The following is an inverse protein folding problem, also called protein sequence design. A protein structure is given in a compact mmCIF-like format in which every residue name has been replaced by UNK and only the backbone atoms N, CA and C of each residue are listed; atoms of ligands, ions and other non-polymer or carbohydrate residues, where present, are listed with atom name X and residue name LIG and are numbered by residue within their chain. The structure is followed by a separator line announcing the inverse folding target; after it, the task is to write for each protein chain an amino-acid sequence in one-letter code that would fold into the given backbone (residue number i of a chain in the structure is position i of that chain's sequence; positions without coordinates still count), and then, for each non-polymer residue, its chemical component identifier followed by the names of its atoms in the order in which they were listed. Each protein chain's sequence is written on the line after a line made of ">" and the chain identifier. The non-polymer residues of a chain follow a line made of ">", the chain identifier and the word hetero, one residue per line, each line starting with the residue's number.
data_IF_708252496750
#
_entry.id   IF_708252496750
#
_cell.length_a   1.000
_cell.length_b   1.000
_cell.length_c   1.000
_cell.angle_alpha   90.00
_cell.angle_beta   90.00
_cell.angle_gamma   90.00
#
_symmetry.space_group_name_H-M   'P 1'
#
loop_
_entity.id
_entity.type
_entity.pdbx_description
1 polymer ?
#
# COMPACT_ATOMS: atom_id res chain seq x y z
N UNK A 1 4.66 23.72 -26.44
CA UNK A 1 4.96 22.71 -25.25
C UNK A 1 5.10 23.30 -24.07
N UNK A 2 4.27 22.43 -23.17
CA UNK A 2 4.37 22.89 -21.55
C UNK A 2 5.10 22.16 -20.31
N UNK A 3 5.18 22.20 -19.06
CA UNK A 3 6.34 21.38 -18.59
C UNK A 3 5.68 21.33 -17.36
N UNK A 4 5.66 19.86 -17.00
CA UNK A 4 4.86 19.46 -15.66
C UNK A 4 5.73 18.69 -15.03
N UNK A 5 5.87 19.80 -13.84
CA UNK A 5 6.90 19.00 -12.68
C UNK A 5 6.08 18.19 -11.55
N UNK A 6 6.27 17.08 -11.43
CA UNK A 6 5.78 16.16 -10.53
C UNK A 6 6.67 15.84 -9.37
N UNK A 7 6.23 16.03 -7.71
CA UNK A 7 7.23 15.44 -6.90
C UNK A 7 7.88 14.43 -6.93
N UNK A 8 6.69 13.16 -7.22
CA UNK A 8 7.11 11.86 -7.39
C UNK A 8 7.36 11.06 -8.88
N UNK A 9 8.22 10.87 -9.47
CA UNK A 9 8.05 10.38 -10.36
C UNK A 9 7.38 9.14 -11.24
N UNK A 10 6.73 8.61 -10.29
CA UNK A 10 5.10 7.12 -10.04
C UNK A 10 4.02 8.25 -10.68
N UNK A 11 3.74 9.55 -10.19
CA UNK A 11 3.26 10.14 -10.78
C UNK A 11 2.97 10.74 -12.46
N UNK A 12 4.03 10.77 -12.89
CA UNK A 12 4.64 11.08 -13.98
C UNK A 12 4.13 10.26 -15.03
N UNK A 13 4.59 9.01 -14.53
CA UNK A 13 4.29 7.50 -15.43
C UNK A 13 2.63 7.21 -15.19
N UNK A 14 2.02 7.61 -14.44
CA UNK A 14 0.29 7.74 -14.13
C UNK A 14 -0.22 8.92 -15.14
N UNK A 15 0.15 9.95 -14.57
CA UNK A 15 -0.43 10.85 -15.55
C UNK A 15 -0.03 10.63 -17.20
N UNK A 16 0.87 10.34 -18.09
CA UNK A 16 1.07 9.87 -19.47
C UNK A 16 0.13 8.58 -19.87
N UNK A 17 0.10 7.48 -19.01
CA UNK A 17 -0.69 6.24 -19.11
C UNK A 17 -2.40 6.85 -19.26
N UNK A 18 -2.48 7.73 -18.35
CA UNK A 18 -4.22 8.29 -18.35
C UNK A 18 -4.58 9.03 -19.27
N UNK A 19 -3.71 10.62 -19.94
CA UNK A 19 -3.70 11.66 -20.31
C UNK A 19 -2.90 11.46 -22.21
N UNK A 20 -1.82 10.20 -22.77
CA UNK A 20 -1.29 10.33 -23.75
C UNK A 20 -2.49 9.98 -24.96
N UNK A 21 -2.57 10.89 -25.77
CA UNK A 21 -3.35 10.44 -26.92
C UNK A 21 -5.14 10.78 -26.65
N UNK A 22 -5.06 11.45 -25.65
CA UNK A 22 -6.75 12.31 -25.02
C UNK A 22 -6.47 13.59 -26.00
N UNK A 23 -8.34 13.98 -26.34
CA UNK A 23 -8.11 15.24 -26.98
C UNK A 23 -8.85 16.09 -26.16
N UNK A 24 -7.76 17.19 -25.44
CA UNK A 24 -8.68 17.74 -24.66
C UNK A 24 -8.93 19.40 -25.07
N UNK A 25 -7.93 19.88 -26.07
CA UNK A 25 -8.71 20.86 -26.99
C UNK A 25 -9.61 21.22 -28.06
N UNK A 26 -10.07 19.62 -28.31
CA UNK A 26 -11.14 19.32 -29.50
C UNK A 26 -10.39 18.82 -30.76
N UNK A 27 -9.02 20.17 -31.20
CA UNK A 27 -8.12 19.73 -32.55
C UNK A 27 -6.92 18.59 -32.83
N UNK A 28 -6.62 18.34 -31.82
CA UNK A 28 -5.80 17.45 -31.84
C UNK A 28 -5.10 16.60 -30.34
N UNK A 29 -5.22 15.44 -30.57
CA UNK A 29 -4.47 14.28 -29.61
C UNK A 29 -3.64 15.33 -28.87
N UNK A 30 -3.38 15.14 -27.57
CA UNK A 30 -2.03 15.64 -26.65
C UNK A 30 -0.88 14.39 -26.36
N UNK A 31 0.38 14.57 -26.39
CA UNK A 31 1.51 13.45 -26.47
C UNK A 31 2.53 14.09 -25.24
N UNK A 32 2.37 13.15 -24.35
CA UNK A 32 2.90 13.35 -23.13
C UNK A 32 4.65 12.69 -23.20
N UNK A 33 5.35 12.92 -22.99
CA UNK A 33 7.10 12.60 -22.60
C UNK A 33 7.60 12.83 -21.38
N UNK A 34 7.89 11.75 -20.85
CA UNK A 34 8.47 12.04 -19.41
C UNK A 34 10.40 12.30 -19.39
N UNK A 35 10.73 13.66 -19.21
CA UNK A 35 11.77 14.03 -18.80
C UNK A 35 12.37 13.76 -17.75
N UNK A 36 13.50 12.90 -17.53
CA UNK A 36 14.15 12.70 -16.29
C UNK A 36 15.95 13.74 -16.35
N UNK A 37 15.73 14.23 -15.02
CA UNK A 37 17.28 15.00 -15.56
C UNK A 37 18.15 13.91 -14.93
N UNK A 38 19.24 13.95 -15.13
CA UNK A 38 19.96 12.66 -15.04
C UNK A 38 20.97 13.39 -13.36
N UNK A 39 20.43 14.23 -12.81
CA UNK A 39 21.30 14.60 -11.69
C UNK A 39 20.08 14.51 -10.49
N UNK A 40 18.98 14.01 -10.62
CA UNK A 40 18.32 13.25 -9.66
C UNK A 40 18.14 11.99 -9.52
N UNK A 41 19.37 11.67 -8.73
CA UNK A 41 20.55 10.79 -7.85
C UNK A 41 18.95 10.35 -7.31
N UNK A 42 18.36 9.14 -7.06
CA UNK A 42 16.95 8.48 -6.56
C UNK A 42 18.06 8.35 -5.03
N UNK A 43 17.55 9.79 -4.29
CA UNK A 43 17.52 9.92 -2.89
C UNK A 43 17.24 8.43 -1.73
N UNK A 44 18.31 7.77 -1.47
CA UNK A 44 18.21 6.25 -1.48
C UNK A 44 17.03 6.21 0.37
N UNK A 45 16.21 6.29 0.18
CA UNK A 45 15.09 6.54 1.50
C UNK A 45 15.93 5.49 2.40
N UNK A 46 16.06 5.92 3.84
CA UNK A 46 16.47 4.75 4.57
C UNK A 46 15.50 4.07 4.79
N UNK A 47 15.97 2.35 4.83
CA UNK A 47 15.66 1.42 4.49
C UNK A 47 15.53 0.92 5.83
N UNK A 48 13.80 0.75 6.60
CA UNK A 48 13.83 1.08 7.85
C UNK A 48 13.94 -0.30 8.42
N UNK A 49 15.18 -0.60 9.21
CA UNK A 49 16.11 -1.90 9.85
C UNK A 49 15.17 -2.90 10.41
N UNK A 50 14.83 -4.03 9.78
CA UNK A 50 14.04 -4.94 10.64
C UNK A 50 14.30 -5.82 11.47
N UNK A 51 14.67 -5.39 12.87
CA UNK A 51 14.84 -6.44 14.21
C UNK A 51 15.35 -7.78 13.49
N UNK A 52 16.30 -8.41 13.99
CA UNK A 52 16.59 -9.68 13.65
C UNK A 52 15.62 -10.52 15.36
N UNK A 53 15.30 -12.03 14.88
CA UNK A 53 14.41 -12.55 15.69
C UNK A 53 16.07 -13.18 16.95
N UNK A 54 16.70 -13.26 16.77
CA UNK A 54 17.81 -13.07 17.78
C UNK A 54 18.36 -11.89 18.61
N UNK A 55 17.75 -10.67 17.97
CA UNK A 55 17.75 -9.23 18.95
C UNK A 55 16.49 -9.25 19.86
N UNK A 56 15.52 -10.31 19.21
CA UNK A 56 14.38 -10.37 19.92
C UNK A 56 13.95 -11.32 21.09
N UNK A 57 14.76 -12.15 20.82
CA UNK A 57 14.86 -13.33 21.77
C UNK A 57 16.18 -13.31 23.07
N UNK A 58 16.88 -12.55 22.59
CA UNK A 58 17.99 -11.93 23.53
C UNK A 58 17.30 -11.18 24.46
N UNK A 59 17.96 -11.48 25.76
CA UNK A 59 17.33 -10.77 27.26
C UNK A 59 18.06 -8.83 26.85
N UNK A 60 17.19 -7.99 27.25
CA UNK A 60 17.88 -6.70 26.72
C UNK A 60 19.40 -6.53 27.63
N UNK A 61 20.36 -6.05 26.57
CA UNK A 61 21.90 -6.05 27.57
C UNK A 61 21.57 -4.45 28.50
N UNK A 62 21.47 -4.95 29.64
CA UNK A 62 21.26 -3.95 30.22
C UNK A 62 22.10 -2.76 30.21
N UNK A 63 21.47 -1.34 30.05
CA UNK A 63 22.20 -0.36 29.40
C UNK A 63 22.93 0.28 30.73
N UNK A 64 24.17 0.32 30.95
CA UNK A 64 24.68 0.98 31.95
C UNK A 64 24.13 2.04 31.89
N UNK A 65 23.56 2.68 32.91
CA UNK A 65 22.66 4.03 33.13
C UNK A 65 23.70 5.07 33.97
N UNK A 66 23.74 5.77 32.38
CA UNK A 66 24.49 7.34 33.06
C UNK A 66 23.76 8.38 33.79
N UNK A 67 23.76 9.10 34.36
CA UNK A 67 22.43 9.62 35.15
C UNK A 67 22.26 10.92 34.72
N UNK A 68 20.75 11.44 34.98
CA UNK A 68 20.06 12.52 34.67
C UNK A 68 19.68 13.26 33.95
N UNK A 69 18.31 12.96 33.97
CA UNK A 69 17.14 14.43 34.56
C UNK A 69 15.78 14.24 34.41
N UNK A 70 15.41 14.98 35.05
CA UNK A 70 13.73 13.87 35.94
C UNK A 70 13.25 14.91 35.26
N UNK A 71 11.62 14.46 34.37
CA UNK A 71 11.29 15.03 33.90
C UNK A 71 9.59 14.69 34.50
N UNK A 72 8.85 14.28 35.70
CA UNK A 72 7.88 14.40 36.46
C UNK A 72 6.93 14.05 35.39
N UNK A 73 5.90 13.10 34.88
CA UNK A 73 4.50 12.87 34.59
C UNK A 73 3.33 13.11 35.74
N UNK A 74 2.93 14.01 35.62
CA UNK A 74 1.99 14.33 36.78
C UNK A 74 0.41 13.27 35.77
N UNK A 75 -0.02 12.41 36.86
CA UNK A 75 -1.52 12.09 36.64
C UNK A 75 -2.45 12.68 36.63
N UNK A 76 -3.59 12.53 36.45
CA UNK A 76 -4.40 12.06 35.49
C UNK A 76 -5.79 12.52 34.82
N UNK A 77 -5.97 12.69 33.74
CA UNK A 77 -7.07 12.75 33.13
C UNK A 77 -8.31 12.52 32.83
N UNK A 78 -9.35 12.23 32.68
CA UNK A 78 -10.58 11.35 32.41
C UNK A 78 -10.87 11.56 31.15
N UNK A 79 -11.73 10.37 30.26
CA UNK A 79 -12.53 10.75 29.07
C UNK A 79 -13.67 10.43 29.86
N UNK A 80 -14.13 12.33 29.16
CA UNK A 80 -15.61 12.89 28.86
C UNK A 80 -16.63 12.12 28.38
N UNK A 81 -17.24 11.02 28.32
CA UNK A 81 -18.16 11.04 27.33
C UNK A 81 -19.42 12.47 27.78
N UNK A 82 -19.95 12.56 26.44
CA UNK A 82 -21.17 13.63 26.50
C UNK A 82 -21.37 13.28 24.83
N UNK A 83 -22.87 12.62 25.79
CA UNK A 83 -24.12 11.97 24.96
C UNK A 83 -25.06 13.61 25.26
N UNK A 84 -25.59 13.95 24.40
CA UNK A 84 -26.38 14.88 24.53
C UNK A 84 -27.43 15.03 23.25
N UNK A 85 -28.69 14.45 23.34
CA UNK A 85 -29.96 14.33 23.97
C UNK A 85 -30.55 15.36 22.63
N UNK A 86 -31.96 14.59 22.14
CA UNK A 86 -32.48 15.41 21.19
C UNK A 86 -33.48 16.14 21.87
N UNK A 87 -34.03 17.64 21.18
CA UNK A 87 -34.88 18.49 21.20
C UNK A 87 -36.02 18.39 19.77
N UNK A 88 -37.26 18.19 19.81
CA UNK A 88 -37.99 18.47 19.17
C UNK A 88 -38.57 19.95 18.61
N UNK A 89 -38.53 20.30 17.08
CA UNK A 89 -39.14 21.38 16.69
C UNK A 89 -39.44 22.10 15.60
N UNK A 90 -40.56 22.11 14.61
CA UNK A 90 -41.60 21.69 14.19
C UNK A 90 -41.04 22.23 12.09
N UNK A 91 -41.24 21.27 11.27
CA UNK A 91 -41.89 21.60 9.98
C UNK A 91 -41.42 22.19 8.78
N UNK A 92 -41.12 21.98 7.89
CA UNK A 92 -40.96 22.64 6.62
C UNK A 92 -39.46 23.14 6.23
N UNK A 93 -38.52 22.17 5.43
CA UNK A 93 -38.96 22.59 3.53
C UNK A 93 -39.20 21.26 3.15
N UNK A 94 -39.47 20.51 2.64
CA UNK A 94 -38.77 19.33 1.17
C UNK A 94 -37.48 19.47 0.89
N UNK A 95 -36.51 18.99 1.21
CA UNK A 95 -35.22 18.62 0.36
C UNK A 95 -35.58 17.37 -0.13
N UNK A 96 -35.20 17.16 -1.29
CA UNK A 96 -35.43 16.09 -1.83
C UNK A 96 -34.04 15.53 -1.74
N UNK A 97 -33.63 14.54 -0.75
CA UNK A 97 -32.46 13.65 -0.38
C UNK A 97 -32.23 13.07 -1.48
N UNK A 98 -31.31 13.41 -2.37
CA UNK A 98 -30.41 12.58 -3.32
C UNK A 98 -29.47 11.65 -2.52
N UNK A 99 -30.24 10.21 -2.79
CA UNK A 99 -29.56 9.01 -2.20
C UNK A 99 -28.21 9.11 -2.72
N UNK A 100 -27.19 9.68 -2.31
CA UNK A 100 -25.91 9.66 -3.13
C UNK A 100 -25.49 8.52 -2.85
N UNK A 101 -25.53 7.78 -3.91
CA UNK A 101 -25.27 6.30 -3.48
C UNK A 101 -23.72 5.95 -3.66
N UNK A 102 -23.17 5.36 -2.26
CA UNK A 102 -22.07 5.23 -2.15
C UNK A 102 -21.29 4.73 -3.28
N UNK A 103 -19.91 5.50 -3.51
CA UNK A 103 -19.32 4.57 -4.58
C UNK A 103 -18.56 3.32 -4.16
N UNK A 104 -19.22 2.21 -4.37
CA UNK A 104 -18.52 0.96 -4.15
C UNK A 104 -16.75 0.68 -5.09
N UNK A 105 -15.75 0.92 -3.95
CA UNK A 105 -14.62 0.72 -4.44
C UNK A 105 -14.71 -0.63 -5.24
N UNK A 106 -14.14 -0.49 -6.12
CA UNK A 106 -13.94 -1.69 -7.44
C UNK A 106 -12.73 -2.44 -6.42
N UNK A 107 -13.04 -3.49 -6.34
CA UNK A 107 -11.51 -4.38 -5.80
C UNK A 107 -10.90 -4.40 -6.99
N UNK A 108 -9.95 -3.51 -6.51
CA UNK A 108 -8.71 -3.78 -7.76
C UNK A 108 -8.03 -5.11 -7.70
N UNK A 109 -7.93 -5.46 -8.89
CA UNK A 109 -7.23 -6.92 -9.15
C UNK A 109 -8.09 -8.50 -9.51
N UNK A 110 -7.86 -9.45 -9.93
CA UNK A 110 -8.14 -10.50 -9.82
C UNK A 110 -8.95 -11.18 -8.93
N UNK A 111 -9.93 -11.71 -8.15
CA UNK A 111 -9.96 -12.56 -7.10
C UNK A 111 -8.89 -13.03 -6.68
N UNK A 112 -8.51 -13.32 -5.93
CA UNK A 112 -7.62 -14.14 -4.93
C UNK A 112 -8.29 -15.28 -4.54
N UNK A 113 -7.30 -16.27 -5.52
CA UNK A 113 -7.46 -17.91 -5.62
C UNK A 113 -7.19 -17.96 -4.39
N UNK A 114 -8.25 -19.06 -3.74
CA UNK A 114 -8.44 -19.24 -2.79
C UNK A 114 -8.32 -21.11 -2.99
N UNK A 115 -7.15 -21.51 -2.83
CA UNK A 115 -6.58 -23.00 -2.70
C UNK A 115 -7.07 -23.85 -1.46
N UNK A 116 -7.88 -24.65 -1.63
CA UNK A 116 -8.39 -25.58 -0.58
C UNK A 116 -7.06 -26.04 0.19
N UNK A 117 -7.13 -26.82 1.77
CA UNK A 117 -5.95 -27.31 2.76
C UNK A 117 -5.86 -28.21 1.19
N UNK A 118 -6.51 -29.30 0.76
CA UNK A 118 -6.25 -30.44 -0.35
C UNK A 118 -5.25 -30.32 -1.27
N UNK A 119 -5.72 -29.02 -2.13
CA UNK A 119 -4.85 -28.44 -2.94
C UNK A 119 -3.81 -28.36 -2.47
N UNK A 120 -3.22 -27.72 -1.27
CA UNK A 120 -1.86 -27.19 -1.03
C UNK A 120 -1.12 -28.10 -0.73
N UNK A 121 -2.10 -29.25 0.24
CA UNK A 121 -1.23 -30.58 0.15
C UNK A 121 -0.75 -31.50 -1.07
N UNK A 122 -1.92 -31.40 -1.86
CA UNK A 122 -0.71 -32.00 -3.50
C UNK A 122 -0.16 -31.11 -4.14
N UNK A 123 -0.17 -30.38 -3.59
CA UNK A 123 1.01 -28.80 -4.46
C UNK A 123 2.23 -29.16 -4.22
N UNK A 124 2.11 -29.65 -2.47
CA UNK A 124 3.37 -30.46 -1.89
C UNK A 124 3.95 -31.48 -2.09
N UNK A 125 3.05 -32.45 -2.34
CA UNK A 125 3.40 -33.63 -2.37
C UNK A 125 3.84 -33.95 -4.06
N UNK A 126 3.28 -33.00 -5.08
CA UNK A 126 4.00 -32.88 -6.48
C UNK A 126 5.62 -32.11 -6.73
N UNK A 127 5.37 -31.45 -5.44
CA UNK A 127 7.30 -30.71 -5.52
C UNK A 127 7.83 -32.06 -4.92
N UNK A 128 7.70 -32.33 -3.50
CA UNK A 128 8.70 -33.56 -3.28
C UNK A 128 8.79 -34.49 -4.13
N UNK A 129 7.90 -35.17 -5.20
CA UNK A 129 7.86 -36.00 -6.32
C UNK A 129 8.59 -35.84 -6.86
N UNK A 130 8.44 -34.66 -7.35
CA UNK A 130 9.40 -33.76 -8.50
C UNK A 130 10.75 -33.63 -8.07
N UNK A 131 11.74 -33.17 -6.58
CA UNK A 131 12.39 -33.11 -6.39
C UNK A 131 13.59 -34.96 -5.94
N UNK A 132 12.09 -35.94 -5.68
CA UNK A 132 12.91 -36.94 -5.88
C UNK A 132 12.74 -38.04 -6.69
N UNK A 133 12.53 -37.79 -7.89
CA UNK A 133 11.95 -38.29 -9.10
C UNK A 133 13.19 -38.02 -9.75
N UNK A 134 13.44 -39.13 -10.56
CA UNK A 134 14.83 -39.32 -11.64
C UNK A 134 15.19 -38.48 -12.40
N UNK A 135 15.59 -37.78 -12.70
CA UNK A 135 16.28 -36.45 -13.32
C UNK A 135 16.50 -37.47 -14.78
N UNK A 136 15.34 -37.75 -15.48
CA UNK A 136 15.53 -38.02 -16.92
C UNK A 136 16.22 -37.17 -17.89
N UNK A 137 17.13 -37.10 -17.58
CA UNK A 137 18.07 -36.39 -18.89
C UNK A 137 17.96 -37.35 -20.47
N UNK A 138 16.96 -36.36 -20.97
CA UNK A 138 16.46 -36.59 -22.60
C UNK A 138 17.70 -36.12 -23.17
N UNK A 139 18.46 -37.40 -23.28
CA UNK A 139 19.59 -37.63 -24.22
C UNK A 139 18.39 -37.58 -25.29
N UNK A 140 18.79 -36.30 -26.06
CA UNK A 140 18.51 -36.15 -27.81
C UNK A 140 19.78 -36.99 -29.00
N UNK A 141 18.89 -38.33 -28.80
CA UNK A 141 20.33 -39.16 -29.47
C UNK A 141 20.15 -38.05 -31.33
N UNK A 142 21.31 -38.27 -31.60
CA UNK A 142 21.98 -37.96 -33.51
C UNK A 142 21.00 -38.74 -34.35
#
# INVERSE_FOLDING_TARGET
>A
MAVVSFQRSGDAGVARTKYNGKIIDGRRPIKIEIIRDEDDEPQEQPKPRTLSLLERLGDPPVQAAAPHAVVTPQHPQKPKQSSTTKTPGPKSTQQRQIAVGGRRRTRKGPKRVRKSREQLDRDMEDYRTRLDGPVEFITNGR
#
